data_IF_841076466183
#
_entry.id   IF_841076466183
#
_cell.length_a   1.000
_cell.length_b   1.000
_cell.length_c   1.000
_cell.angle_alpha   90.00
_cell.angle_beta   90.00
_cell.angle_gamma   90.00
#
_symmetry.space_group_name_H-M   'P 1'
#
loop_
_entity.id
_entity.type
_entity.pdbx_description
1 polymer ?
#
# COMPACT_ATOMS: atom_id res chain seq x y z
N UNK A 1 201.82 -25.52 69.85
CA UNK A 1 200.59 -24.64 69.66
C UNK A 1 199.73 -24.99 68.30
N UNK A 2 200.30 -24.48 67.54
CA UNK A 2 199.55 -24.49 65.96
C UNK A 2 199.49 -26.07 65.58
N UNK A 3 200.45 -26.65 65.16
CA UNK A 3 200.33 -28.29 65.13
C UNK A 3 199.28 -28.95 65.20
N UNK A 4 198.96 -29.09 66.69
CA UNK A 4 197.52 -29.99 67.07
C UNK A 4 196.50 -29.74 66.19
N UNK A 5 196.64 -28.10 66.28
CA UNK A 5 195.20 -27.52 65.64
C UNK A 5 194.76 -27.94 64.24
N UNK A 6 196.32 -27.72 63.94
CA UNK A 6 196.47 -28.01 62.10
C UNK A 6 196.12 -30.28 61.88
N UNK A 7 196.27 -31.23 62.87
CA UNK A 7 196.11 -32.35 62.69
C UNK A 7 194.47 -32.21 63.34
N UNK A 8 194.05 -31.39 64.15
CA UNK A 8 192.61 -31.59 64.51
C UNK A 8 191.65 -31.01 63.17
N UNK A 9 192.47 -30.29 62.62
CA UNK A 9 191.52 -29.31 61.21
C UNK A 9 191.47 -30.77 59.81
N UNK A 10 192.87 -31.50 59.71
CA UNK A 10 193.14 -32.10 58.71
C UNK A 10 192.09 -33.31 59.27
N UNK A 11 191.76 -34.37 60.49
CA UNK A 11 190.85 -35.44 60.40
C UNK A 11 189.71 -34.83 60.43
N UNK A 12 189.67 -33.97 61.05
CA UNK A 12 188.08 -33.29 60.51
C UNK A 12 187.62 -33.27 59.16
N UNK A 13 188.48 -32.29 58.53
CA UNK A 13 188.28 -32.20 56.85
C UNK A 13 187.78 -33.54 56.19
N UNK A 14 189.03 -34.60 56.40
CA UNK A 14 188.81 -36.41 56.14
C UNK A 14 187.32 -36.72 56.75
N UNK A 15 186.95 -36.93 57.54
CA UNK A 15 185.88 -36.87 58.31
C UNK A 15 184.32 -36.60 57.12
N UNK A 16 184.93 -35.05 57.16
CA UNK A 16 183.67 -34.04 56.39
C UNK A 16 183.34 -35.31 54.63
N UNK A 17 184.75 -35.18 54.22
CA UNK A 17 184.79 -35.95 52.72
C UNK A 17 184.36 -36.74 52.99
N UNK A 18 184.51 -38.02 53.68
CA UNK A 18 183.76 -39.31 53.62
C UNK A 18 182.14 -39.86 53.92
N UNK A 19 181.93 -38.48 55.24
CA UNK A 19 180.58 -38.01 54.96
C UNK A 19 179.73 -37.61 53.78
N UNK A 20 180.37 -37.10 52.78
CA UNK A 20 179.70 -36.57 51.82
C UNK A 20 179.48 -37.47 50.45
N UNK A 21 180.40 -38.31 50.64
CA UNK A 21 180.96 -39.61 49.87
C UNK A 21 179.05 -40.57 50.05
N UNK A 22 179.02 -40.54 51.32
CA UNK A 22 178.11 -41.74 51.79
C UNK A 22 176.42 -41.17 51.89
N UNK A 23 176.50 -39.90 51.50
CA UNK A 23 175.44 -39.25 52.19
C UNK A 23 174.89 -39.68 50.51
N UNK A 24 175.08 -39.39 49.19
CA UNK A 24 174.22 -39.89 48.19
C UNK A 24 173.82 -41.06 48.22
N UNK A 25 174.29 -42.12 48.52
CA UNK A 25 174.29 -43.51 48.88
C UNK A 25 172.99 -43.76 49.36
N UNK A 26 173.03 -42.86 50.83
CA UNK A 26 171.84 -43.58 51.81
C UNK A 26 170.18 -42.70 51.02
N UNK A 27 170.42 -41.42 50.40
CA UNK A 27 169.63 -41.15 50.21
C UNK A 27 168.91 -41.63 49.05
N UNK A 28 169.73 -41.82 48.08
CA UNK A 28 168.60 -43.35 47.04
C UNK A 28 168.32 -44.11 47.36
N UNK A 29 168.68 -44.88 48.55
CA UNK A 29 167.97 -45.91 49.56
C UNK A 29 166.52 -45.44 49.95
N UNK A 30 166.63 -44.48 51.08
CA UNK A 30 165.53 -43.54 51.25
C UNK A 30 164.21 -43.31 50.65
N UNK A 31 164.81 -42.68 49.40
CA UNK A 31 164.04 -41.89 48.13
C UNK A 31 162.76 -43.74 48.02
N UNK A 32 163.62 -44.43 47.16
CA UNK A 32 162.78 -45.71 46.78
C UNK A 32 161.74 -46.04 48.07
N UNK A 33 162.60 -46.27 49.48
CA UNK A 33 161.64 -46.87 50.13
C UNK A 33 160.12 -45.92 50.59
N UNK A 34 160.35 -45.12 50.49
CA UNK A 34 159.42 -43.47 50.99
C UNK A 34 158.53 -43.56 49.28
N UNK A 35 158.82 -43.61 48.00
CA UNK A 35 158.26 -44.21 46.70
C UNK A 35 157.02 -45.51 46.79
N UNK A 36 157.45 -46.44 47.43
CA UNK A 36 157.51 -47.59 47.27
C UNK A 36 155.69 -47.52 48.02
N UNK A 37 156.32 -47.07 49.46
CA UNK A 37 155.18 -47.11 50.35
C UNK A 37 154.41 -45.62 50.11
N UNK A 38 154.71 -44.73 49.51
CA UNK A 38 153.37 -43.84 48.83
C UNK A 38 152.94 -44.53 48.22
N UNK A 39 153.07 -45.16 47.51
CA UNK A 39 152.01 -46.11 46.01
C UNK A 39 151.03 -47.24 46.76
N UNK A 40 151.97 -48.06 48.04
CA UNK A 40 151.32 -48.90 48.73
C UNK A 40 150.15 -48.00 49.22
N UNK A 41 150.03 -46.36 49.92
CA UNK A 41 149.50 -45.90 50.79
C UNK A 41 148.30 -45.16 50.14
N UNK A 42 148.80 -44.64 48.86
CA UNK A 42 147.95 -44.17 48.04
C UNK A 42 146.34 -44.91 47.03
N UNK A 43 145.49 -44.54 47.67
CA UNK A 43 144.01 -45.18 47.04
C UNK A 43 143.56 -45.37 45.81
N UNK A 44 144.32 -44.65 44.60
CA UNK A 44 143.66 -44.71 43.63
C UNK A 44 145.08 -45.24 42.64
N UNK A 45 145.04 -46.03 41.52
CA UNK A 45 145.71 -46.21 40.63
C UNK A 45 145.34 -44.84 39.46
N UNK A 46 146.15 -44.74 38.62
CA UNK A 46 146.19 -43.66 37.66
C UNK A 46 145.04 -44.05 36.06
N UNK A 47 144.42 -45.84 36.08
CA UNK A 47 143.58 -46.25 35.40
C UNK A 47 142.12 -46.02 36.17
N UNK A 48 142.13 -46.27 37.50
CA UNK A 48 141.16 -46.17 38.54
C UNK A 48 140.20 -44.51 38.03
N UNK A 49 141.36 -43.83 38.28
CA UNK A 49 140.94 -41.90 37.97
C UNK A 49 140.39 -41.93 37.03
N UNK A 50 140.92 -42.82 35.53
CA UNK A 50 140.64 -42.48 34.22
C UNK A 50 139.09 -43.00 34.11
N UNK A 51 138.83 -44.42 34.92
CA UNK A 51 137.32 -44.96 34.88
C UNK A 51 136.72 -44.52 35.64
N UNK A 52 137.26 -43.50 36.51
CA UNK A 52 135.95 -42.80 37.22
C UNK A 52 135.41 -41.82 36.88
N UNK A 53 136.44 -40.92 36.25
CA UNK A 53 136.15 -39.75 35.25
C UNK A 53 135.31 -39.64 34.65
N UNK A 54 135.53 -40.95 33.72
CA UNK A 54 135.11 -41.67 32.41
C UNK A 54 133.45 -42.24 33.10
N UNK A 55 132.84 -42.68 34.02
CA UNK A 55 131.87 -43.20 34.87
C UNK A 55 131.05 -41.64 35.22
N UNK A 56 132.12 -40.83 35.38
CA UNK A 56 131.43 -39.97 35.89
C UNK A 56 130.64 -38.86 34.58
N UNK A 57 131.18 -39.16 33.82
CA UNK A 57 131.31 -38.13 32.40
C UNK A 57 129.75 -39.19 31.53
N UNK A 58 130.20 -40.01 31.89
CA UNK A 58 129.12 -41.65 31.74
C UNK A 58 127.35 -40.92 32.39
N UNK A 59 127.37 -41.12 33.32
CA UNK A 59 126.23 -40.42 34.37
C UNK A 59 125.69 -39.71 34.19
N UNK A 60 126.42 -38.12 34.01
CA UNK A 60 126.39 -36.79 33.39
C UNK A 60 125.61 -36.71 32.26
N UNK A 61 126.15 -37.54 31.22
CA UNK A 61 126.46 -37.37 29.74
C UNK A 61 124.53 -38.95 29.84
N UNK A 62 124.15 -39.31 30.82
CA UNK A 62 122.92 -40.33 30.94
C UNK A 62 122.30 -39.30 31.67
N UNK A 63 122.03 -38.37 32.23
CA UNK A 63 121.58 -38.27 33.01
C UNK A 63 121.22 -36.47 32.15
N UNK A 64 121.35 -36.17 31.40
CA UNK A 64 121.93 -34.57 30.62
C UNK A 64 120.77 -35.35 29.47
N UNK A 65 121.17 -36.23 28.88
CA UNK A 65 119.92 -36.87 28.01
C UNK A 65 118.57 -36.92 28.18
N UNK A 66 118.28 -37.71 29.56
CA UNK A 66 117.08 -38.35 30.49
C UNK A 66 116.60 -36.83 30.57
N UNK A 67 117.19 -35.63 31.07
CA UNK A 67 116.69 -34.10 31.34
C UNK A 67 116.16 -33.89 29.93
N UNK A 68 117.37 -33.98 28.62
CA UNK A 68 117.00 -33.25 27.24
C UNK A 68 115.91 -33.93 27.01
N UNK A 69 114.83 -35.44 27.07
CA UNK A 69 114.31 -36.07 26.64
C UNK A 69 113.14 -35.58 27.66
N UNK A 70 113.13 -35.34 28.26
CA UNK A 70 111.98 -34.99 29.45
C UNK A 70 111.12 -33.98 29.06
N UNK A 71 112.50 -32.85 28.74
CA UNK A 71 112.29 -31.18 28.45
C UNK A 71 111.85 -31.32 26.80
N UNK A 72 112.21 -32.42 26.38
CA UNK A 72 111.39 -32.56 24.61
C UNK A 72 109.57 -32.39 24.72
N UNK A 73 109.58 -33.71 25.62
CA UNK A 73 108.13 -34.69 25.59
C UNK A 73 107.18 -33.38 26.61
N UNK A 74 108.20 -33.22 27.46
CA UNK A 74 107.31 -31.87 28.01
C UNK A 74 106.55 -30.62 27.06
N UNK A 75 107.60 -30.06 26.28
CA UNK A 75 107.65 -29.02 25.20
C UNK A 75 106.33 -29.50 24.16
N UNK A 76 106.46 -31.17 24.08
CA UNK A 76 105.83 -31.70 22.70
C UNK A 76 104.40 -31.89 23.35
N UNK A 77 103.89 -31.93 24.42
CA UNK A 77 102.93 -32.15 25.59
C UNK A 77 102.22 -30.66 25.23
N UNK A 78 103.25 -29.50 25.53
CA UNK A 78 102.57 -28.15 25.31
C UNK A 78 102.37 -28.06 24.74
N UNK A 79 103.18 -28.07 23.32
CA UNK A 79 102.63 -27.88 22.21
C UNK A 79 101.27 -28.52 21.35
N UNK A 80 101.06 -29.39 21.49
CA UNK A 80 99.93 -30.40 21.55
C UNK A 80 98.71 -29.74 22.51
N UNK A 81 98.78 -29.72 23.50
CA UNK A 81 97.82 -28.55 24.61
C UNK A 81 97.47 -26.92 24.05
N UNK A 82 98.48 -26.23 23.41
CA UNK A 82 98.29 -25.35 22.61
C UNK A 82 97.49 -25.05 21.61
N UNK A 83 97.90 -26.38 20.65
CA UNK A 83 97.21 -26.55 19.57
C UNK A 83 95.73 -27.25 19.79
N UNK A 84 95.56 -27.96 20.77
CA UNK A 84 93.92 -28.02 20.85
C UNK A 84 93.51 -26.62 21.85
N UNK A 85 94.08 -26.00 22.58
CA UNK A 85 93.35 -24.42 22.66
C UNK A 85 92.84 -24.14 21.82
N UNK A 86 94.08 -23.53 21.14
CA UNK A 86 93.60 -22.75 19.79
C UNK A 86 92.88 -23.54 18.99
N UNK A 87 92.52 -24.56 18.64
CA UNK A 87 90.97 -25.18 18.35
C UNK A 87 89.54 -25.21 18.75
N UNK A 88 90.01 -25.52 20.37
CA UNK A 88 88.76 -25.12 20.91
C UNK A 88 88.93 -23.31 21.12
N UNK A 89 89.42 -22.57 20.79
CA UNK A 89 89.29 -21.20 20.33
C UNK A 89 88.43 -20.79 19.40
N UNK A 90 88.88 -21.83 18.10
CA UNK A 90 88.36 -21.10 16.62
C UNK A 90 86.91 -21.44 16.72
N UNK A 91 86.22 -22.89 17.69
CA UNK A 91 85.44 -23.60 17.92
C UNK A 91 83.94 -22.54 18.69
N UNK A 92 84.43 -22.01 19.78
CA UNK A 92 83.85 -21.11 20.26
C UNK A 92 83.75 -20.04 19.62
N UNK A 93 84.59 -19.22 18.97
CA UNK A 93 84.31 -17.93 17.94
C UNK A 93 83.27 -18.73 17.66
N UNK A 94 83.23 -19.39 16.50
CA UNK A 94 82.34 -19.73 15.70
C UNK A 94 80.75 -19.88 16.42
N UNK A 95 80.44 -20.78 17.47
CA UNK A 95 79.65 -20.82 18.35
C UNK A 95 79.02 -19.82 19.05
N UNK A 96 79.90 -18.70 18.98
CA UNK A 96 79.65 -17.29 19.50
C UNK A 96 78.99 -16.49 18.27
N UNK A 97 79.93 -16.64 17.02
CA UNK A 97 79.27 -16.02 15.85
C UNK A 97 77.70 -16.22 15.08
N UNK A 98 77.84 -17.50 15.64
CA UNK A 98 76.85 -17.97 15.12
C UNK A 98 75.47 -17.92 16.32
N UNK A 99 75.77 -18.09 17.40
CA UNK A 99 74.77 -17.49 18.36
C UNK A 99 74.16 -15.84 18.30
N UNK A 100 75.19 -15.00 17.90
CA UNK A 100 74.82 -13.36 17.95
C UNK A 100 73.88 -13.50 16.48
N UNK A 101 73.99 -14.29 15.49
CA UNK A 101 74.16 -14.13 13.75
C UNK A 101 71.78 -14.87 14.41
N UNK A 102 71.90 -15.85 15.18
CA UNK A 102 70.78 -16.44 15.43
C UNK A 102 69.91 -15.25 16.58
N UNK A 103 70.37 -15.11 17.17
CA UNK A 103 70.56 -13.56 18.14
C UNK A 103 69.60 -12.65 17.18
N UNK A 104 70.14 -12.04 16.03
CA UNK A 104 70.07 -10.77 15.09
C UNK A 104 68.79 -11.66 14.59
N UNK A 105 68.63 -12.74 13.84
CA UNK A 105 67.42 -12.52 13.28
C UNK A 105 66.15 -13.39 14.36
N UNK A 106 66.56 -13.87 15.34
CA UNK A 106 65.15 -13.70 16.47
C UNK A 106 64.53 -12.21 16.85
N UNK A 107 65.57 -10.95 16.70
CA UNK A 107 65.16 -9.64 17.08
C UNK A 107 64.58 -9.22 16.03
N UNK A 108 64.67 -9.35 14.69
CA UNK A 108 64.19 -9.01 13.79
C UNK A 108 62.99 -9.77 13.05
N UNK A 109 62.73 -10.50 13.08
CA UNK A 109 61.55 -11.79 13.19
C UNK A 109 60.59 -10.99 14.79
N UNK A 110 61.06 -10.89 15.48
CA UNK A 110 60.15 -10.25 16.77
C UNK A 110 59.79 -8.75 16.48
N UNK A 111 60.72 -8.14 15.65
CA UNK A 111 59.86 -6.65 14.85
C UNK A 111 58.99 -7.03 14.34
N UNK A 112 58.95 -7.77 13.25
CA UNK A 112 58.23 -8.30 12.07
C UNK A 112 57.25 -8.62 12.72
N UNK A 113 56.66 -9.50 13.84
CA UNK A 113 55.77 -10.05 14.44
C UNK A 113 55.23 -9.00 15.15
N UNK A 114 55.95 -8.08 15.75
CA UNK A 114 55.32 -6.91 16.46
C UNK A 114 54.46 -5.68 15.08
N UNK A 115 55.25 -5.56 14.06
CA UNK A 115 54.61 -4.91 12.88
C UNK A 115 53.46 -5.75 12.43
N UNK A 116 53.02 -6.80 12.57
CA UNK A 116 52.12 -7.46 12.11
C UNK A 116 51.05 -7.71 12.85
N UNK A 117 51.44 -7.77 14.13
CA UNK A 117 50.48 -7.60 14.98
C UNK A 117 49.48 -6.30 15.05
N UNK A 118 50.52 -4.95 15.20
CA UNK A 118 50.23 -3.99 15.05
C UNK A 118 49.13 -3.70 13.85
N UNK A 119 49.43 -3.60 12.46
CA UNK A 119 48.41 -4.32 11.38
C UNK A 119 47.55 -4.97 11.98
N UNK A 120 47.18 -5.92 12.22
CA UNK A 120 45.80 -6.99 12.30
C UNK A 120 45.20 -5.57 13.46
N UNK A 121 45.85 -5.18 14.46
CA UNK A 121 44.54 -4.15 15.25
C UNK A 121 44.29 -3.13 14.45
N UNK A 122 45.02 -2.55 13.49
CA UNK A 122 44.64 -1.27 12.88
C UNK A 122 43.70 -2.15 11.54
N UNK A 123 43.68 -3.18 11.10
CA UNK A 123 42.47 -3.59 9.84
C UNK A 123 41.53 -4.07 10.99
N UNK A 124 41.64 -4.82 12.14
CA UNK A 124 40.17 -5.25 13.02
C UNK A 124 39.63 -3.84 13.71
N UNK A 125 40.16 -2.63 13.65
CA UNK A 125 39.24 -1.08 14.22
C UNK A 125 38.58 -0.80 13.13
N UNK A 126 39.30 -0.80 11.95
CA UNK A 126 38.52 -0.67 10.70
C UNK A 126 37.53 -1.33 10.22
N UNK A 127 37.76 -2.74 10.44
CA UNK A 127 36.33 -3.68 10.26
C UNK A 127 35.41 -3.07 11.39
N UNK A 128 35.74 -3.12 12.53
CA UNK A 128 34.39 -2.52 13.76
C UNK A 128 34.10 -1.44 13.40
N UNK A 129 34.40 0.12 12.65
CA UNK A 129 34.52 0.83 12.23
C UNK A 129 32.90 0.89 10.66
N UNK A 130 33.51 -0.01 10.12
CA UNK A 130 32.77 -0.28 9.15
C UNK A 130 31.57 -1.23 8.81
N UNK A 131 31.74 -2.21 10.52
CA UNK A 131 30.63 -2.67 10.92
C UNK A 131 29.51 -1.76 11.37
N UNK A 132 30.13 -0.63 12.03
CA UNK A 132 29.32 -0.07 12.67
C UNK A 132 28.55 1.23 11.65
N UNK A 133 29.07 1.36 10.83
CA UNK A 133 28.62 1.94 9.40
C UNK A 133 27.80 1.27 8.56
N UNK A 134 28.20 0.00 8.47
CA UNK A 134 26.81 -0.76 7.33
C UNK A 134 25.85 -0.79 8.24
N UNK A 135 25.56 -1.29 10.21
CA UNK A 135 24.97 -1.35 11.15
C UNK A 135 23.92 0.17 10.73
N UNK A 136 24.78 1.41 11.07
CA UNK A 136 23.75 2.59 10.77
C UNK A 136 23.13 2.78 9.46
N UNK A 137 23.78 2.61 8.61
CA UNK A 137 23.30 2.74 7.23
C UNK A 137 22.09 1.83 6.59
N UNK A 138 22.05 0.37 7.52
CA UNK A 138 20.89 -0.34 7.22
C UNK A 138 19.88 -0.02 7.98
N UNK A 139 19.84 0.35 9.46
CA UNK A 139 18.99 1.23 10.07
C UNK A 139 18.25 2.26 9.10
N UNK A 140 19.48 3.19 8.61
CA UNK A 140 18.75 4.37 8.21
C UNK A 140 17.85 3.99 7.07
N UNK A 141 18.14 2.95 5.90
CA UNK A 141 17.52 2.77 5.27
C UNK A 141 16.20 1.56 5.20
N UNK A 142 15.84 1.02 6.94
CA UNK A 142 14.95 0.69 7.43
C UNK A 142 13.89 1.59 7.73
N UNK A 143 14.27 2.91 8.36
CA UNK A 143 14.07 3.78 8.42
C UNK A 143 12.64 4.39 7.12
N UNK A 144 14.06 4.71 6.25
CA UNK A 144 13.63 5.36 4.68
C UNK A 144 12.69 4.09 4.03
N UNK A 145 12.60 3.11 4.32
CA UNK A 145 11.80 1.88 3.69
C UNK A 145 9.90 2.06 4.48
N UNK A 146 10.44 2.32 5.27
CA UNK A 146 9.12 2.64 6.47
C UNK A 146 8.63 4.15 6.10
N UNK A 147 9.20 5.02 6.13
CA UNK A 147 8.50 6.09 5.36
C UNK A 147 8.39 6.18 4.19
N UNK A 148 8.93 5.72 3.36
CA UNK A 148 8.49 5.15 1.51
C UNK A 148 7.42 4.56 1.53
N UNK A 149 6.86 3.33 2.39
CA UNK A 149 5.86 2.84 2.75
C UNK A 149 4.55 3.68 3.18
N UNK A 150 4.76 4.14 4.44
CA UNK A 150 4.01 5.46 4.69
C UNK A 150 3.14 6.63 3.29
N UNK A 151 4.31 6.99 2.97
CA UNK A 151 3.57 7.74 1.76
C UNK A 151 3.53 7.15 0.87
N UNK A 152 3.44 6.11 0.46
CA UNK A 152 2.62 4.77 -0.39
C UNK A 152 1.41 5.16 0.02
N UNK A 153 1.21 4.22 1.08
CA UNK A 153 -0.45 4.46 1.77
C UNK A 153 -1.16 5.69 1.81
N UNK A 154 -0.14 6.83 2.03
CA UNK A 154 -0.76 8.38 1.45
C UNK A 154 -1.19 8.61 0.31
N UNK A 155 -0.43 8.41 -0.49
CA UNK A 155 -1.02 8.60 -2.02
C UNK A 155 -2.15 7.51 -2.26
N UNK A 156 -1.86 6.00 -1.92
CA UNK A 156 -3.20 5.43 -2.35
C UNK A 156 -4.29 5.95 -2.01
N UNK A 157 -4.35 6.62 -0.38
CA UNK A 157 -5.92 7.06 -0.02
C UNK A 157 -6.20 8.11 -0.42
N UNK A 158 -4.68 9.34 -1.10
CA UNK A 158 -5.24 10.22 -1.84
C UNK A 158 -6.17 9.81 -3.10
N UNK A 159 -5.70 8.83 -4.09
CA UNK A 159 -6.13 8.19 -4.78
C UNK A 159 -7.55 8.40 -4.90
N UNK A 160 -7.82 7.21 -3.72
CA UNK A 160 -9.24 6.90 -3.86
C UNK A 160 -10.26 7.81 -2.86
N UNK A 161 -9.64 8.89 -2.76
CA UNK A 161 -10.30 10.18 -2.41
C UNK A 161 -10.71 11.09 -3.57
N UNK A 162 -9.48 11.27 -4.58
CA UNK A 162 -9.80 12.19 -6.30
C UNK A 162 -11.30 10.91 -6.52
N UNK A 163 -10.63 9.81 -6.54
CA UNK A 163 -11.42 8.71 -7.49
C UNK A 163 -12.86 8.87 -6.97
N UNK A 164 -13.06 8.82 -5.16
CA UNK A 164 -14.13 9.47 -4.61
C UNK A 164 -15.49 11.03 -5.46
N UNK A 165 -14.03 11.75 -5.43
CA UNK A 165 -14.73 12.70 -5.56
C UNK A 165 -15.23 12.86 -7.16
N UNK A 166 -14.61 12.55 -8.25
CA UNK A 166 -14.89 12.04 -9.58
C UNK A 166 -15.65 12.12 -9.36
N UNK A 167 -16.28 10.81 -9.15
CA UNK A 167 -17.97 10.00 -8.99
C UNK A 167 -18.79 11.05 -8.54
N UNK A 168 -18.65 12.07 -7.26
CA UNK A 168 -19.39 12.73 -6.88
C UNK A 168 -19.64 13.68 -7.68
N UNK A 169 -18.42 14.49 -8.57
CA UNK A 169 -18.55 15.20 -9.92
C UNK A 169 -19.65 15.05 -11.06
N UNK A 170 -19.29 13.71 -11.50
CA UNK A 170 -20.09 13.32 -12.42
C UNK A 170 -20.91 13.27 -12.21
N UNK A 171 -21.96 12.71 -10.80
CA UNK A 171 -23.24 12.92 -10.37
C UNK A 171 -23.59 14.12 -10.03
N UNK A 172 -22.95 14.63 -9.79
CA UNK A 172 -23.40 16.09 -9.95
C UNK A 172 -23.73 17.06 -10.91
N UNK A 173 -23.10 16.74 -12.46
CA UNK A 173 -23.41 17.33 -14.33
C UNK A 173 -24.35 16.48 -14.42
N UNK A 174 -24.53 14.46 -14.03
CA UNK A 174 -26.19 14.74 -13.87
C UNK A 174 -26.96 14.94 -13.76
N UNK A 175 -27.07 15.48 -12.60
CA UNK A 175 -27.90 16.47 -11.46
C UNK A 175 -27.98 17.82 -12.14
N UNK A 176 -27.16 18.64 -12.56
CA UNK A 176 -26.90 19.32 -13.34
C UNK A 176 -28.05 19.31 -15.02
N UNK A 177 -27.73 18.41 -15.56
CA UNK A 177 -28.23 17.90 -17.32
C UNK A 177 -29.88 17.68 -16.66
N UNK A 178 -30.42 17.14 -15.52
CA UNK A 178 -31.58 16.69 -15.45
C UNK A 178 -32.04 17.99 -14.86
N UNK A 179 -31.54 19.00 -14.25
CA UNK A 179 -32.29 20.11 -13.69
C UNK A 179 -32.28 20.79 -14.96
N UNK A 180 -31.26 21.17 -16.05
CA UNK A 180 -31.52 21.63 -17.01
C UNK A 180 -32.61 21.29 -18.19
N UNK A 181 -32.90 20.31 -18.51
CA UNK A 181 -33.93 19.62 -19.00
C UNK A 181 -35.07 19.64 -18.11
N UNK A 182 -35.19 19.76 -17.02
CA UNK A 182 -36.87 20.07 -16.34
C UNK A 182 -36.47 21.63 -16.62
N UNK A 183 -35.77 22.11 -16.54
CA UNK A 183 -36.25 24.11 -16.50
C UNK A 183 -36.46 24.02 -18.51
N UNK A 184 -36.25 23.56 -19.35
CA UNK A 184 -36.34 23.43 -20.83
C UNK A 184 -37.95 23.06 -20.66
N UNK A 185 -38.31 22.13 -20.05
CA UNK A 185 -39.32 21.81 -20.68
C UNK A 185 -40.57 22.72 -19.67
N UNK A 186 -40.10 23.12 -18.26
CA UNK A 186 -41.22 24.27 -17.75
C UNK A 186 -41.07 25.75 -18.63
N UNK A 187 -39.78 25.51 -19.36
CA UNK A 187 -40.13 26.67 -20.50
C UNK A 187 -40.83 26.59 -21.77
N UNK A 188 -40.97 25.07 -21.99
CA UNK A 188 -41.73 25.18 -23.34
C UNK A 188 -43.01 24.99 -22.93
N UNK A 189 -43.57 24.60 -21.90
CA UNK A 189 -45.25 24.72 -20.93
C UNK A 189 -45.18 26.30 -20.89
N UNK A 190 -44.56 26.80 -19.99
CA UNK A 190 -44.85 28.53 -19.94
C UNK A 190 -44.81 29.17 -21.52
N UNK A 191 -44.61 28.88 -22.59
CA UNK A 191 -44.37 29.14 -23.84
C UNK A 191 -46.10 28.99 -24.34
N UNK A 192 -46.08 27.20 -24.58
CA UNK A 192 -47.53 27.17 -25.24
C UNK A 192 -48.45 27.82 -24.16
N UNK A 193 -48.35 27.77 -22.75
CA UNK A 193 -49.65 28.19 -21.54
C UNK A 193 -49.60 29.75 -22.57
N UNK A 194 -48.47 30.70 -22.67
CA UNK A 194 -48.63 31.92 -23.54
C UNK A 194 -49.51 32.20 -24.28
N UNK A 195 -48.91 31.10 -25.19
CA UNK A 195 -49.43 30.88 -26.59
C UNK A 195 -51.07 30.47 -26.96
N UNK A 196 -51.92 29.53 -25.56
CA UNK A 196 -53.08 29.56 -25.45
C UNK A 196 -53.75 30.17 -25.01
N UNK A 197 -52.81 31.44 -23.56
CA UNK A 197 -53.72 32.48 -23.35
C UNK A 197 -53.95 33.41 -24.43
N UNK A 198 -52.74 33.74 -25.40
CA UNK A 198 -52.96 34.78 -26.46
C UNK A 198 -53.92 34.38 -27.78
N UNK A 199 -54.18 33.28 -27.44
CA UNK A 199 -55.28 32.62 -28.72
C UNK A 199 -56.77 32.62 -28.01
N UNK A 200 -57.03 32.44 -26.93
CA UNK A 200 -57.66 32.66 -26.05
C UNK A 200 -58.30 34.06 -25.89
N UNK A 201 -57.75 34.70 -25.38
CA UNK A 201 -57.93 36.30 -25.42
C UNK A 201 -58.69 37.19 -26.59
N UNK A 202 -57.79 36.52 -28.11
CA UNK A 202 -57.95 36.51 -29.42
C UNK A 202 -59.31 36.51 -29.78
N UNK A 203 -59.68 35.41 -29.29
CA UNK A 203 -61.41 34.35 -29.62
C UNK A 203 -62.43 34.91 -28.65
N UNK A 204 -61.89 35.49 -27.27
CA UNK A 204 -62.74 36.43 -26.36
C UNK A 204 -62.83 37.73 -26.67
N UNK A 205 -62.13 38.82 -27.84
CA UNK A 205 -61.88 39.53 -28.19
C UNK A 205 -62.50 39.76 -29.64
N UNK A 206 -62.63 38.56 -30.43
CA UNK A 206 -63.51 37.94 -31.40
C UNK A 206 -65.02 38.02 -30.89
N UNK A 207 -65.68 37.36 -30.11
CA UNK A 207 -66.68 36.93 -29.94
C UNK A 207 -67.11 38.35 -28.89
N UNK A 208 -66.66 39.05 -28.57
CA UNK A 208 -66.57 40.60 -28.32
C UNK A 208 -67.23 41.10 -28.97
N UNK A 209 -66.62 41.15 -30.00
CA UNK A 209 -66.97 41.88 -31.50
C UNK A 209 -67.80 41.55 -32.20
N UNK A 210 -68.52 39.79 -32.23
CA UNK A 210 -69.67 39.65 -32.87
C UNK A 210 -70.96 40.14 -32.27
N UNK A 211 -70.76 39.99 -30.38
CA UNK A 211 -71.79 40.14 -30.19
C UNK A 211 -71.72 41.99 -30.05
N UNK A 212 -71.00 42.77 -29.78
CA UNK A 212 -71.32 44.46 -30.04
C UNK A 212 -71.96 44.19 -31.54
N UNK A 213 -71.43 43.42 -32.42
CA UNK A 213 -72.19 43.26 -34.13
C UNK A 213 -73.58 42.66 -33.95
N UNK A 214 -74.05 41.97 -33.03
CA UNK A 214 -75.27 41.06 -33.07
C UNK A 214 -76.24 42.31 -32.42
N UNK A 215 -75.77 42.89 -31.37
CA UNK A 215 -76.31 44.33 -30.44
C UNK A 215 -76.46 45.44 -31.29
N UNK A 216 -76.20 45.61 -32.14
CA UNK A 216 -75.73 46.87 -33.06
C UNK A 216 -77.09 46.28 -33.78
N UNK A 217 -77.13 44.94 -34.23
CA UNK A 217 -78.16 44.01 -35.13
C UNK A 217 -79.70 44.45 -34.25
N UNK A 218 -79.62 44.48 -33.36
CA UNK A 218 -80.63 44.13 -32.42
C UNK A 218 -81.37 45.30 -31.81
N UNK A 219 -80.49 46.23 -31.63
CA UNK A 219 -80.71 47.92 -31.66
C UNK A 219 -81.37 48.48 -33.39
N UNK A 220 -81.05 47.73 -34.49
CA UNK A 220 -81.15 47.71 -35.67
C UNK A 220 -83.16 47.74 -35.78
N UNK A 221 -83.11 46.36 -35.53
CA UNK A 221 -84.32 45.41 -35.23
C UNK A 221 -84.97 46.35 -34.19
N UNK A 222 -84.87 46.73 -33.38
CA UNK A 222 -85.45 47.67 -32.21
C UNK A 222 -86.03 48.78 -32.61
N UNK A 223 -85.59 49.80 -33.49
CA UNK A 223 -85.42 50.97 -34.18
C UNK A 223 -86.49 50.73 -35.48
N UNK A 224 -86.31 49.39 -36.04
CA UNK A 224 -87.44 49.21 -37.39
C UNK A 224 -89.01 48.72 -36.35
N UNK A 225 -88.78 48.20 -35.64
CA UNK A 225 -89.87 47.92 -34.69
C UNK A 225 -90.85 48.98 -34.53
N UNK A 226 -89.73 49.47 -33.70
CA UNK A 226 -90.22 51.04 -33.34
C UNK A 226 -90.90 52.01 -34.07
N UNK A 227 -90.57 51.96 -35.22
CA UNK A 227 -90.76 52.81 -36.57
C UNK A 227 -91.67 52.42 -37.61
N UNK A 228 -92.25 50.22 -37.39
CA UNK A 228 -93.64 49.93 -37.78
C UNK A 228 -94.63 50.45 -36.50
N UNK A 229 -94.24 49.84 -35.40
CA UNK A 229 -95.55 50.26 -34.42
C UNK A 229 -95.64 51.88 -34.62
N UNK A 230 -94.91 52.64 -34.43
CA UNK A 230 -95.05 54.41 -34.97
C UNK A 230 -96.12 54.16 -36.51
N UNK A 231 -95.60 54.17 -37.08
CA UNK A 231 -96.33 53.79 -38.67
C UNK A 231 -97.54 52.74 -38.12
N UNK A 232 -97.58 51.78 -37.58
CA UNK A 232 -98.94 51.28 -37.25
C UNK A 232 -100.23 51.86 -36.28
N UNK A 233 -99.36 52.69 -35.24
CA UNK A 233 -100.43 53.65 -34.29
C UNK A 233 -100.83 54.41 -35.51
N UNK A 234 -99.98 55.39 -36.01
CA UNK A 234 -100.30 56.72 -37.30
C UNK A 234 -101.48 55.94 -38.29
N UNK A 235 -101.37 54.40 -38.96
CA UNK A 235 -102.14 53.95 -39.35
C UNK A 235 -103.41 53.58 -38.74
N UNK A 236 -103.78 52.88 -37.17
CA UNK A 236 -104.74 53.04 -36.31
C UNK A 236 -104.69 54.39 -36.17
N UNK A 237 -104.38 55.24 -36.14
CA UNK A 237 -105.05 56.56 -35.95
C UNK A 237 -105.66 56.92 -36.72
N UNK A 238 -104.92 57.23 -38.16
CA UNK A 238 -105.77 57.19 -39.26
C UNK A 238 -107.13 56.39 -39.79
N UNK A 239 -106.99 55.18 -39.64
CA UNK A 239 -108.24 54.42 -39.30
C UNK A 239 -109.16 54.28 -38.30
N UNK A 240 -108.78 55.02 -37.21
CA UNK A 240 -109.90 55.72 -35.95
C UNK A 240 -110.47 57.59 -36.52
N UNK A 241 -109.46 57.82 -37.07
CA UNK A 241 -110.13 59.38 -38.40
C UNK A 241 -110.61 58.94 -38.96
N UNK A 242 -110.62 57.93 -39.61
CA UNK A 242 -111.60 57.61 -40.89
C UNK A 242 -112.68 56.77 -40.41
N UNK A 243 -111.99 56.15 -39.18
CA UNK A 243 -113.64 55.53 -38.61
C UNK A 243 -114.57 56.36 -37.64
N UNK A 244 -113.72 57.46 -37.34
CA UNK A 244 -114.65 58.73 -37.33
C UNK A 244 -115.78 59.15 -38.23
N UNK A 245 -114.88 59.76 -39.34
CA UNK A 245 -115.50 60.30 -40.64
C UNK A 245 -116.45 59.12 -41.01
N UNK A 246 -116.11 57.54 -41.06
CA UNK A 246 -117.18 56.82 -41.37
C UNK A 246 -118.62 56.60 -40.47
N UNK A 247 -118.12 56.76 -38.95
CA UNK A 247 -118.90 57.15 -37.96
C UNK A 247 -120.26 58.58 -37.81
N UNK A 248 -119.62 59.24 -38.58
CA UNK A 248 -120.09 60.45 -38.74
C UNK A 248 -120.73 60.70 -40.12
N UNK A 249 -120.43 59.75 -41.50
CA UNK A 249 -120.66 59.50 -42.39
C UNK A 249 -121.84 58.66 -41.63
N UNK A 250 -121.45 57.34 -41.04
CA UNK A 250 -122.82 56.60 -40.52
C UNK A 250 -123.41 57.40 -40.02
N UNK A 251 -123.26 58.24 -39.15
CA UNK A 251 -124.61 59.40 -38.62
C UNK A 251 -125.44 59.66 -39.76
N UNK A 252 -124.84 60.35 -40.73
CA UNK A 252 -125.72 61.04 -41.86
C UNK A 252 -126.67 59.69 -42.17
N UNK A 253 -126.06 58.48 -42.58
CA UNK A 253 -126.41 57.47 -43.14
C UNK A 253 -127.62 56.22 -41.98
N UNK A 254 -127.25 56.67 -40.63
CA UNK A 254 -128.57 56.31 -39.84
C UNK A 254 -129.66 56.90 -39.38
N UNK A 255 -129.37 57.85 -39.84
CA UNK A 255 -131.12 58.05 -40.57
C UNK A 255 -132.10 57.55 -41.76
N UNK A 256 -131.07 56.51 -42.20
CA UNK A 256 -131.57 55.49 -42.97
C UNK A 256 -131.00 54.13 -43.04
N UNK A 257 -131.14 53.26 -41.45
CA UNK A 257 -131.28 51.49 -41.71
C UNK A 257 -130.32 51.16 -40.64
N UNK A 258 -130.73 50.18 -40.34
CA UNK A 258 -130.06 49.25 -39.22
C UNK A 258 -129.75 47.70 -39.40
N UNK A 259 -128.91 47.14 -38.08
CA UNK A 259 -128.55 45.74 -37.46
C UNK A 259 -127.31 45.17 -38.46
N UNK A 260 -126.50 44.05 -38.31
CA UNK A 260 -126.15 42.85 -36.76
C UNK A 260 -125.11 42.65 -36.96
N UNK A 261 -124.57 41.78 -36.08
CA UNK A 261 -123.46 41.39 -35.11
C UNK A 261 -122.73 40.72 -36.01
N UNK A 262 -121.78 39.45 -34.72
CA UNK A 262 -120.95 39.13 -33.54
C UNK A 262 -120.41 38.20 -33.67
N UNK A 263 -119.28 37.41 -32.85
CA UNK A 263 -119.01 36.58 -32.37
C UNK A 263 -117.40 35.69 -32.71
N UNK A 264 -116.52 34.63 -32.52
CA UNK A 264 -116.00 34.24 -30.73
C UNK A 264 -116.29 32.61 -31.09
N UNK A 265 -115.78 32.15 -30.35
CA UNK A 265 -114.63 31.60 -29.57
C UNK A 265 -113.73 30.80 -29.37
N UNK A 266 -112.45 29.90 -29.14
CA UNK A 266 -112.10 29.22 -27.51
C UNK A 266 -111.27 27.81 -27.81
N UNK A 267 -110.20 27.54 -27.05
CA UNK A 267 -109.73 26.59 -26.17
C UNK A 267 -109.98 25.17 -25.95
N UNK A 268 -108.62 24.56 -25.76
CA UNK A 268 -108.59 23.57 -24.79
C UNK A 268 -108.59 21.60 -24.47
N UNK A 269 -107.45 21.29 -23.79
CA UNK A 269 -107.48 19.80 -23.12
C UNK A 269 -107.30 18.66 -23.17
N UNK A 270 -106.69 17.68 -21.88
CA UNK A 270 -106.16 16.12 -21.88
C UNK A 270 -106.77 15.55 -20.73
N UNK A 271 -105.58 14.39 -20.55
CA UNK A 271 -106.39 13.45 -19.98
C UNK A 271 -105.32 12.20 -19.22
N UNK A 272 -105.24 11.71 -18.49
CA UNK A 272 -103.93 10.99 -17.61
C UNK A 272 -103.96 9.11 -17.81
N UNK A 273 -103.20 8.58 -17.26
CA UNK A 273 -103.18 7.00 -17.11
C UNK A 273 -102.34 6.65 -16.48
N UNK A 274 -102.33 5.38 -16.39
CA UNK A 274 -101.29 4.29 -15.18
C UNK A 274 -99.59 4.77 -14.76
N UNK A 275 -99.25 4.90 -13.89
CA UNK A 275 -97.71 5.44 -13.43
C UNK A 275 -96.63 4.06 -13.86
N UNK A 276 -96.40 3.98 -14.98
CA UNK A 276 -95.30 3.31 -15.67
C UNK A 276 -94.16 4.21 -15.95
N UNK A 277 -93.88 5.40 -15.56
CA UNK A 277 -93.37 6.35 -15.14
C UNK A 277 -92.73 6.45 -14.10
N UNK A 278 -93.03 6.48 -12.87
CA UNK A 278 -92.17 6.25 -11.72
C UNK A 278 -90.89 4.87 -12.00
N UNK A 279 -91.62 3.67 -12.19
CA UNK A 279 -90.84 2.84 -12.74
C UNK A 279 -89.74 3.14 -13.60
N UNK A 280 -90.36 3.89 -14.85
CA UNK A 280 -89.07 4.10 -15.84
C UNK A 280 -88.12 5.08 -15.21
N UNK A 281 -88.63 6.17 -14.22
CA UNK A 281 -87.71 7.03 -13.68
C UNK A 281 -86.60 6.32 -12.81
N UNK A 282 -87.05 5.48 -11.92
CA UNK A 282 -86.32 4.73 -11.04
C UNK A 282 -84.93 4.25 -11.54
N UNK A 283 -85.74 3.22 -12.49
CA UNK A 283 -84.59 2.54 -13.31
C UNK A 283 -83.70 3.47 -14.28
N UNK A 284 -84.14 4.51 -14.58
CA UNK A 284 -83.32 5.69 -15.11
C UNK A 284 -82.19 6.23 -14.27
N UNK A 285 -82.49 6.69 -13.06
CA UNK A 285 -81.90 7.33 -12.24
C UNK A 285 -80.69 5.91 -11.54
N UNK A 286 -81.14 4.87 -11.57
CA UNK A 286 -80.47 3.32 -10.86
C UNK A 286 -79.18 3.42 -12.39
N UNK A 287 -79.54 3.57 -13.59
CA UNK A 287 -78.95 3.32 -14.54
C UNK A 287 -77.81 4.55 -14.97
N UNK A 288 -78.11 5.60 -14.12
CA UNK A 288 -77.01 6.94 -14.26
C UNK A 288 -76.38 6.79 -13.39
N UNK A 289 -76.66 6.49 -12.06
CA UNK A 289 -75.72 6.56 -10.74
C UNK A 289 -75.04 5.25 -11.29
N UNK A 290 -75.17 4.39 -12.07
CA UNK A 290 -74.74 2.93 -12.28
C UNK A 290 -73.44 3.20 -13.48
N UNK A 291 -73.69 4.04 -14.13
CA UNK A 291 -72.73 4.82 -14.89
C UNK A 291 -71.80 5.59 -14.80
N UNK A 292 -71.82 6.20 -14.04
CA UNK A 292 -70.94 7.40 -12.84
C UNK A 292 -70.31 6.46 -11.87
N UNK A 293 -70.37 5.28 -11.24
CA UNK A 293 -70.02 4.42 -10.71
C UNK A 293 -68.90 3.61 -11.48
N UNK A 294 -69.43 3.20 -12.51
CA UNK A 294 -68.75 2.14 -13.42
C UNK A 294 -67.27 3.28 -13.93
N UNK A 295 -67.88 4.41 -14.29
CA UNK A 295 -66.55 5.41 -14.73
C UNK A 295 -65.77 5.40 -13.82
N UNK A 296 -66.11 6.14 -12.64
CA UNK A 296 -65.16 6.13 -11.39
C UNK A 296 -64.42 4.69 -10.63
N UNK A 297 -64.41 3.36 -11.32
CA UNK A 297 -64.23 2.59 -10.72
C UNK A 297 -62.66 1.94 -11.13
N UNK A 298 -61.35 2.42 -10.85
CA UNK A 298 -59.91 1.48 -10.58
C UNK A 298 -59.61 0.63 -10.20
N UNK A 299 -60.42 -0.63 -9.94
CA UNK A 299 -60.70 -1.93 -9.18
C UNK A 299 -61.63 -2.67 -9.22
N UNK A 300 -60.81 -4.24 -9.50
CA UNK A 300 -61.73 -5.29 -9.60
C UNK A 300 -61.99 -6.10 -8.55
N UNK A 301 -61.90 -5.33 -7.40
CA UNK A 301 -62.41 -5.60 -6.27
C UNK A 301 -64.15 -5.80 -5.93
N UNK A 302 -65.10 -4.62 -6.84
CA UNK A 302 -66.33 -4.13 -7.00
C UNK A 302 -66.87 -4.93 -8.00
N UNK A 303 -66.32 -5.82 -8.73
CA UNK A 303 -66.59 -6.05 -10.30
C UNK A 303 -68.13 -7.04 -10.20
N UNK A 304 -68.45 -7.76 -9.49
CA UNK A 304 -69.07 -8.55 -8.69
C UNK A 304 -70.40 -8.16 -8.86
N UNK A 305 -70.47 -6.88 -7.71
CA UNK A 305 -71.19 -6.36 -7.33
C UNK A 305 -71.95 -5.31 -8.47
N UNK A 306 -71.23 -4.86 -9.19
CA UNK A 306 -71.22 -3.68 -10.48
C UNK A 306 -72.10 -4.98 -11.52
N UNK A 307 -72.12 -5.62 -11.92
CA UNK A 307 -72.26 -7.20 -12.53
C UNK A 307 -73.32 -7.48 -12.06
N UNK A 308 -73.79 -7.53 -10.47
CA UNK A 308 -75.12 -8.02 -9.79
C UNK A 308 -75.96 -6.86 -9.79
N UNK A 309 -75.92 -5.42 -9.84
CA UNK A 309 -76.62 -4.17 -10.36
C UNK A 309 -77.10 -4.02 -11.57
N UNK A 310 -75.91 -4.19 -12.06
CA UNK A 310 -76.47 -4.31 -13.87
C UNK A 310 -77.47 -5.39 -14.64
N UNK A 311 -77.48 -6.46 -13.82
CA UNK A 311 -78.07 -7.91 -13.81
C UNK A 311 -79.75 -7.55 -13.41
N UNK A 312 -79.55 -6.85 -12.35
CA UNK A 312 -81.16 -6.56 -11.36
C UNK A 312 -81.77 -5.42 -12.51
N UNK A 313 -80.56 -4.24 -12.74
CA UNK A 313 -81.19 -3.30 -13.87
C UNK A 313 -81.96 -3.75 -15.05
N UNK A 314 -81.02 -4.67 -15.68
CA UNK A 314 -81.93 -5.12 -17.11
C UNK A 314 -82.79 -6.09 -16.70
N UNK A 315 -83.13 -7.00 -15.78
CA UNK A 315 -84.28 -7.37 -15.23
C UNK A 315 -85.47 -6.35 -15.40
N UNK A 316 -85.49 -5.46 -14.20
CA UNK A 316 -86.37 -4.44 -14.39
C UNK A 316 -86.52 -3.78 -15.93
N UNK A 317 -85.77 -3.35 -16.65
CA UNK A 317 -85.85 -2.82 -18.11
C UNK A 317 -86.84 -4.10 -18.51
N UNK A 318 -86.20 -5.34 -19.02
CA UNK A 318 -87.30 -6.60 -19.56
C UNK A 318 -88.82 -6.39 -19.35
N UNK A 319 -88.78 -6.40 -17.83
CA UNK A 319 -90.25 -6.18 -16.68
C UNK A 319 -91.09 -5.03 -17.05
N UNK A 320 -90.41 -3.71 -17.09
CA UNK A 320 -90.88 -2.19 -17.52
C UNK A 320 -91.70 -2.96 -19.02
N UNK A 321 -90.82 -3.13 -19.72
CA UNK A 321 -90.97 -3.75 -21.23
C UNK A 321 -92.27 -4.59 -21.70
N UNK A 322 -92.44 -5.84 -20.77
CA UNK A 322 -93.03 -6.73 -20.49
C UNK A 322 -94.47 -6.12 -20.37
N UNK A 323 -94.22 -5.63 -19.16
CA UNK A 323 -95.69 -4.74 -18.43
C UNK A 323 -96.17 -3.75 -19.24
N UNK A 324 -95.61 -3.16 -20.12
CA UNK A 324 -95.58 -1.93 -21.42
C UNK A 324 -96.70 -2.45 -22.70
N UNK A 325 -95.71 -3.49 -22.96
CA UNK A 325 -96.19 -3.99 -24.03
C UNK A 325 -97.85 -4.99 -23.74
N UNK A 326 -97.80 -5.60 -22.30
CA UNK A 326 -99.08 -6.42 -21.98
C UNK A 326 -98.83 -8.07 -22.28
N UNK A 327 -100.04 -8.60 -22.30
CA UNK A 327 -100.00 -9.43 -22.71
C UNK A 327 -99.64 -10.12 -23.97
N UNK A 328 -99.72 -9.43 -24.89
CA UNK A 328 -99.06 -10.03 -26.23
C UNK A 328 -97.65 -9.78 -26.26
N UNK A 329 -97.08 -9.37 -25.16
CA UNK A 329 -95.23 -9.33 -25.35
C UNK A 329 -94.58 -10.63 -25.49
N UNK A 330 -94.09 -11.03 -26.25
CA UNK A 330 -93.03 -11.85 -26.83
C UNK A 330 -92.28 -12.49 -25.80
N UNK A 331 -91.75 -11.36 -24.87
CA UNK A 331 -91.05 -11.99 -23.56
C UNK A 331 -91.73 -13.28 -22.75
N UNK A 332 -92.98 -13.09 -22.49
CA UNK A 332 -93.64 -14.16 -22.05
C UNK A 332 -93.11 -15.63 -22.17
N UNK A 333 -93.21 -15.34 -24.11
CA UNK A 333 -93.36 -16.91 -24.46
C UNK A 333 -91.65 -17.34 -24.40
N UNK A 334 -90.87 -16.81 -24.17
CA UNK A 334 -89.57 -16.49 -24.01
C UNK A 334 -88.83 -16.99 -22.55
N UNK A 335 -89.58 -16.63 -21.83
CA UNK A 335 -89.76 -16.87 -20.12
C UNK A 335 -90.20 -18.75 -19.89
N UNK A 336 -90.90 -18.97 -20.45
CA UNK A 336 -91.14 -20.31 -20.41
C UNK A 336 -90.86 -21.81 -20.92
N UNK A 337 -89.36 -21.02 -21.37
CA UNK A 337 -88.69 -22.10 -22.01
C UNK A 337 -87.59 -22.64 -20.59
N UNK A 338 -86.87 -23.59 -20.61
CA UNK A 338 -86.80 -24.47 -19.46
C UNK A 338 -84.98 -23.42 -19.36
N UNK A 339 -85.21 -23.20 -17.93
CA UNK A 339 -83.82 -22.79 -17.50
C UNK A 339 -82.28 -23.63 -17.84
N UNK A 340 -82.07 -23.37 -18.71
CA UNK A 340 -80.21 -23.89 -18.75
C UNK A 340 -79.52 -23.06 -17.50
N UNK A 341 -79.01 -24.74 -16.90
CA UNK A 341 -78.55 -24.93 -15.43
C UNK A 341 -76.75 -23.66 -15.72
N UNK A 342 -76.92 -22.76 -15.46
CA UNK A 342 -75.53 -21.96 -15.60
C UNK A 342 -74.98 -22.59 -14.31
N UNK A 343 -73.48 -22.45 -14.82
CA UNK A 343 -72.33 -23.20 -14.05
C UNK A 343 -72.31 -22.27 -12.32
N UNK A 344 -72.85 -23.27 -11.71
CA UNK A 344 -72.77 -23.30 -9.39
C UNK A 344 -73.10 -22.02 -9.47
N UNK A 345 -74.12 -21.62 -8.92
CA UNK A 345 -74.72 -20.25 -7.86
C UNK A 345 -74.94 -18.95 -8.13
N UNK A 346 -75.32 -18.04 -9.47
CA UNK A 346 -75.09 -17.27 -9.63
C UNK A 346 -76.77 -17.45 -10.52
N UNK A 347 -77.99 -16.36 -9.85
CA UNK A 347 -79.39 -16.32 -10.60
C UNK A 347 -79.40 -16.16 -12.29
N UNK A 348 -79.88 -16.51 -13.18
CA UNK A 348 -80.05 -16.48 -14.64
C UNK A 348 -81.24 -15.18 -14.77
N UNK A 349 -80.98 -14.33 -15.50
CA UNK A 349 -81.95 -13.19 -15.77
C UNK A 349 -83.01 -13.39 -16.30
N UNK A 350 -83.14 -14.31 -16.72
CA UNK A 350 -84.75 -15.19 -17.05
C UNK A 350 -85.58 -15.33 -15.92
N UNK A 351 -84.97 -15.65 -14.87
CA UNK A 351 -85.29 -16.49 -13.67
C UNK A 351 -85.53 -14.99 -12.50
N UNK A 352 -84.52 -13.71 -12.62
CA UNK A 352 -84.89 -12.71 -12.14
C UNK A 352 -85.92 -12.09 -12.70
N UNK A 353 -86.31 -12.05 -14.28
CA UNK A 353 -87.59 -11.37 -14.51
C UNK A 353 -88.90 -12.12 -14.33
N UNK A 354 -88.78 -13.19 -14.42
CA UNK A 354 -90.03 -14.03 -13.73
C UNK A 354 -90.18 -13.47 -12.15
N UNK A 355 -89.13 -13.66 -11.54
CA UNK A 355 -89.83 -13.48 -9.89
C UNK A 355 -89.91 -11.85 -9.56
N UNK A 356 -90.21 -10.85 -10.98
CA UNK A 356 -90.34 -9.29 -10.80
C UNK A 356 -91.84 -9.52 -11.31
N UNK A 357 -92.37 -10.09 -12.38
CA UNK A 357 -93.35 -10.24 -13.05
C UNK A 357 -94.58 -11.13 -12.30
N UNK A 358 -94.41 -12.64 -11.22
CA UNK A 358 -95.16 -13.07 -10.82
C UNK A 358 -95.16 -12.63 -9.24
N UNK A 359 -95.27 -11.44 -8.87
CA UNK A 359 -95.46 -10.88 -7.94
C UNK A 359 -96.13 -11.83 -6.38
N UNK A 360 -95.52 -12.49 -5.68
CA UNK A 360 -96.26 -13.08 -4.81
C UNK A 360 -97.45 -12.21 -3.63
#
# INVERSE_FOLDING_TARGET
>A
MIEYALLFALGFLTAVVIGLLVAPAIQRRIVRFAEDRLKATMPLSPQEVRAQRDAARATYAVENAKTLQALRRERDKAVALMVQHERTLRDTRHLVSENTELQAQLADMNVEAATMRSAIRQLEQRLESMEAAAKSSARENGANSETVRSLQSRIDKQSADLDGLKIDLAARDTEIEHLKSRMRAMHDERETLRANVKAETARAGEMELRLTGDEARMHQLENRLARETAANADRESALEQRAAEIAHLRSQVKTRGAKRSKHADGHDAATEGLDTTALSDDLRNRATALSERLVGSKSAAHDEALREEMAEIAAGMVTLTATREGDTSPIHGLLAGEDAEGQAGRRSLARRVKEMLEPE
#
